data_IF_322090927433
#
_entry.id   IF_322090927433
#
_cell.length_a   1.000
_cell.length_b   1.000
_cell.length_c   1.000
_cell.angle_alpha   90.00
_cell.angle_beta   90.00
_cell.angle_gamma   90.00
#
_symmetry.space_group_name_H-M   'P 1'
#
loop_
_entity.id
_entity.type
_entity.pdbx_description
1 polymer ?
#
# COMPACT_ATOMS: atom_id res chain seq x y z
N UNK A 1 -13.04 -67.22 -28.89
CA UNK A 1 -14.03 -66.18 -29.49
C UNK A 1 -13.43 -65.27 -28.28
N UNK A 2 -12.48 -64.67 -28.00
CA UNK A 2 -12.04 -63.96 -27.00
C UNK A 2 -13.03 -62.89 -26.29
N UNK A 3 -13.73 -62.39 -25.51
CA UNK A 3 -14.53 -61.36 -25.47
C UNK A 3 -13.62 -60.44 -24.50
N UNK A 4 -13.40 -58.91 -25.12
CA UNK A 4 -12.82 -58.15 -24.57
C UNK A 4 -13.59 -57.27 -23.18
N UNK A 5 -13.59 -57.23 -21.98
CA UNK A 5 -14.02 -56.40 -21.22
C UNK A 5 -13.56 -54.85 -21.14
N UNK A 6 -14.73 -53.85 -21.02
CA UNK A 6 -13.95 -52.26 -21.09
C UNK A 6 -13.39 -52.17 -20.29
N UNK A 7 -12.16 -50.36 -20.21
CA UNK A 7 -11.54 -50.19 -19.60
C UNK A 7 -12.74 -49.44 -18.18
N UNK A 8 -11.74 -49.24 -17.02
CA UNK A 8 -12.32 -48.46 -15.97
C UNK A 8 -12.87 -46.87 -16.90
N UNK A 9 -13.63 -46.53 -15.79
CA UNK A 9 -13.78 -45.16 -16.23
C UNK A 9 -12.74 -44.00 -15.60
N UNK A 10 -12.39 -43.15 -16.71
CA UNK A 10 -11.21 -42.20 -15.99
C UNK A 10 -11.60 -41.51 -15.03
N UNK A 11 -11.26 -41.07 -13.59
CA UNK A 11 -11.93 -40.16 -12.44
C UNK A 11 -11.06 -39.12 -13.11
N UNK A 12 -12.20 -38.08 -13.11
CA UNK A 12 -11.60 -36.84 -13.64
C UNK A 12 -11.93 -36.16 -12.17
N UNK A 13 -10.26 -36.05 -11.54
CA UNK A 13 -10.10 -35.13 -10.58
C UNK A 13 -10.32 -33.62 -10.51
N UNK A 14 -11.60 -33.49 -10.12
CA UNK A 14 -11.97 -32.05 -10.19
C UNK A 14 -11.14 -31.54 -8.84
N UNK A 15 -9.93 -30.62 -9.11
CA UNK A 15 -9.15 -30.15 -8.13
C UNK A 15 -10.24 -28.57 -7.81
N UNK A 16 -11.00 -29.39 -6.09
CA UNK A 16 -11.96 -28.21 -5.63
C UNK A 16 -11.01 -26.91 -5.44
N UNK A 17 -11.62 -25.91 -6.19
CA UNK A 17 -11.01 -24.55 -5.94
C UNK A 17 -10.84 -24.58 -4.91
N UNK A 18 -10.26 -23.35 -3.74
CA UNK A 18 -10.55 -23.50 -2.10
C UNK A 18 -11.78 -22.44 -2.33
N UNK A 19 -12.41 -22.77 -1.54
CA UNK A 19 -14.03 -21.66 -1.13
C UNK A 19 -13.34 -20.49 0.03
N UNK A 20 -12.75 -19.50 -0.81
CA UNK A 20 -12.52 -18.15 -0.12
C UNK A 20 -13.36 -17.61 1.00
N UNK A 21 -13.71 -16.76 1.61
CA UNK A 21 -14.66 -16.85 2.50
C UNK A 21 -15.02 -15.01 2.28
N UNK A 22 -14.20 -14.66 1.23
CA UNK A 22 -13.86 -12.75 1.16
C UNK A 22 -13.02 -13.01 -0.06
N UNK A 23 -13.51 -12.37 -1.26
CA UNK A 23 -12.58 -12.36 -2.50
C UNK A 23 -12.96 -11.02 -2.77
N UNK A 24 -12.07 -10.12 -3.61
CA UNK A 24 -12.23 -8.78 -4.50
C UNK A 24 -11.92 -8.85 -5.53
N UNK A 25 -11.66 -8.06 -6.58
CA UNK A 25 -11.11 -7.49 -7.84
C UNK A 25 -9.73 -6.08 -7.77
N UNK A 26 -8.72 -7.19 -8.17
CA UNK A 26 -7.87 -6.47 -8.46
C UNK A 26 -7.55 -5.85 -9.75
N UNK A 27 -7.21 -4.31 -10.35
CA UNK A 27 -7.52 -3.56 -11.33
C UNK A 27 -6.41 -4.70 -12.43
N UNK A 28 -6.62 -4.81 -13.70
CA UNK A 28 -5.92 -5.01 -14.53
C UNK A 28 -4.92 -4.39 -15.50
N UNK A 29 -3.94 -4.16 -15.48
CA UNK A 29 -3.16 -3.21 -16.59
C UNK A 29 -4.04 -3.23 -17.89
N UNK A 30 -4.39 -2.15 -18.70
CA UNK A 30 -4.99 -1.97 -20.13
C UNK A 30 -3.46 -2.87 -20.91
N UNK A 31 -3.69 -4.06 -21.51
CA UNK A 31 -3.06 -4.78 -22.79
C UNK A 31 -3.29 -3.71 -23.95
N UNK A 32 -2.33 -2.79 -24.39
CA UNK A 32 -2.75 -1.95 -25.32
C UNK A 32 -4.09 -1.70 -26.22
N UNK A 33 -3.79 -0.32 -27.02
CA UNK A 33 -5.05 0.24 -26.95
C UNK A 33 -5.76 -0.72 -28.52
N UNK A 34 -5.54 -1.87 -28.61
CA UNK A 34 -6.47 -2.66 -29.62
C UNK A 34 -6.45 -4.30 -29.17
N UNK A 35 -7.35 -4.75 -28.61
CA UNK A 35 -8.36 -5.51 -28.46
C UNK A 35 -9.62 -5.53 -27.11
N UNK A 36 -10.69 -5.44 -27.50
CA UNK A 36 -11.76 -5.56 -26.27
C UNK A 36 -11.82 -6.68 -26.02
N UNK A 37 -10.61 -7.20 -25.64
CA UNK A 37 -11.46 -8.59 -24.05
C UNK A 37 -11.89 -8.14 -23.22
N UNK A 38 -12.83 -8.16 -23.24
CA UNK A 38 -13.81 -8.17 -21.58
C UNK A 38 -12.64 -9.25 -20.59
N UNK A 39 -11.16 -8.48 -20.49
CA UNK A 39 -11.01 -9.68 -19.46
C UNK A 39 -11.22 -9.22 -18.15
N UNK A 40 -11.63 -10.55 -17.10
CA UNK A 40 -12.59 -10.36 -16.27
C UNK A 40 -11.32 -10.15 -14.97
N UNK A 41 -11.57 -8.60 -14.09
CA UNK A 41 -10.57 -8.42 -13.32
C UNK A 41 -10.06 -9.78 -12.62
N UNK A 42 -8.86 -9.90 -11.72
CA UNK A 42 -8.70 -11.35 -11.75
C UNK A 42 -9.27 -11.44 -9.76
N UNK A 43 -10.05 -12.20 -9.52
CA UNK A 43 -10.45 -12.18 -8.30
C UNK A 43 -9.29 -12.82 -7.50
N UNK A 44 -9.23 -12.06 -6.08
CA UNK A 44 -8.13 -12.30 -5.60
C UNK A 44 -8.76 -12.40 -3.97
N UNK A 45 -8.39 -13.30 -3.08
CA UNK A 45 -8.93 -13.63 -1.94
C UNK A 45 -8.79 -12.79 -0.65
N UNK A 46 -9.35 -12.21 0.38
CA UNK A 46 -9.27 -11.25 1.34
C UNK A 46 -9.24 -12.14 2.55
N UNK A 47 -7.48 -12.05 3.04
CA UNK A 47 -7.39 -13.16 4.39
C UNK A 47 -7.35 -12.07 5.72
N UNK A 48 -8.41 -12.21 6.52
CA UNK A 48 -8.38 -11.57 7.56
C UNK A 48 -7.50 -12.28 9.05
N UNK A 49 -6.14 -11.76 9.21
CA UNK A 49 -4.94 -12.70 9.77
C UNK A 49 -5.00 -11.78 11.23
N UNK A 50 -5.04 -12.65 11.92
CA UNK A 50 -4.94 -12.61 13.50
C UNK A 50 -3.52 -13.45 13.99
N UNK A 51 -2.97 -14.39 13.28
CA UNK A 51 -1.79 -14.94 13.40
C UNK A 51 -0.59 -14.47 12.57
N UNK A 52 0.37 -14.41 13.08
CA UNK A 52 1.88 -14.08 12.13
C UNK A 52 1.77 -15.34 10.74
N UNK A 53 1.90 -16.83 11.26
CA UNK A 53 1.42 -17.60 10.04
C UNK A 53 1.03 -17.40 8.96
N UNK A 54 -0.31 -16.76 9.36
CA UNK A 54 -1.22 -16.42 8.22
C UNK A 54 -0.73 -15.47 7.16
N UNK A 55 0.56 -14.79 7.30
CA UNK A 55 1.34 -14.04 6.29
C UNK A 55 2.11 -14.32 5.20
N UNK A 56 2.25 -13.90 4.32
CA UNK A 56 3.54 -14.85 3.12
C UNK A 56 4.53 -14.77 3.93
N UNK A 57 5.54 -15.75 3.62
CA UNK A 57 6.87 -16.00 3.90
C UNK A 57 8.21 -14.97 3.68
N UNK A 58 7.53 -14.54 2.66
CA UNK A 58 9.02 -13.56 1.76
C UNK A 58 8.46 -12.07 2.36
N UNK A 59 7.14 -11.83 3.09
CA UNK A 59 6.81 -11.10 4.36
C UNK A 59 7.43 -11.02 5.46
N UNK A 60 7.57 -12.10 5.95
CA UNK A 60 8.15 -11.92 7.58
C UNK A 60 9.44 -12.17 7.30
N UNK A 61 9.94 -12.43 6.04
CA UNK A 61 11.62 -12.89 6.41
C UNK A 61 12.30 -12.34 5.02
N UNK A 62 11.95 -11.42 5.12
CA UNK A 62 12.05 -10.18 3.39
C UNK A 62 14.02 -10.22 3.45
N UNK A 63 13.95 -10.82 1.89
CA UNK A 63 14.99 -11.21 1.44
C UNK A 63 15.74 -10.42 0.26
N UNK A 64 16.92 -10.08 -0.05
CA UNK A 64 17.46 -9.51 -1.17
C UNK A 64 17.77 -10.37 -2.35
N UNK A 65 17.21 -11.62 -2.13
CA UNK A 65 16.87 -12.54 -3.30
C UNK A 65 15.52 -12.61 -3.89
N UNK A 66 14.65 -11.77 -3.30
CA UNK A 66 12.52 -11.87 -3.16
C UNK A 66 12.31 -10.66 -2.74
N UNK A 67 13.02 -9.47 -3.87
CA UNK A 67 12.19 -8.42 -3.43
C UNK A 67 10.55 -8.62 -3.53
N UNK A 68 9.79 -8.14 -2.89
CA UNK A 68 8.24 -7.38 -2.77
C UNK A 68 7.64 -6.23 -2.83
N UNK A 69 6.79 -6.03 -3.62
CA UNK A 69 6.35 -4.79 -3.64
C UNK A 69 4.69 -5.03 -2.97
N UNK A 70 4.30 -4.04 -2.26
CA UNK A 70 3.26 -4.73 -2.08
C UNK A 70 2.14 -2.72 -1.08
N UNK A 71 0.82 -2.90 -1.58
CA UNK A 71 0.45 -1.66 -1.01
C UNK A 71 -0.12 -1.82 0.32
N UNK A 72 -0.07 -0.73 1.18
CA UNK A 72 -0.11 -0.36 2.47
C UNK A 72 -0.80 0.66 2.95
N UNK A 73 -1.75 0.63 4.32
CA UNK A 73 -2.22 1.14 4.61
C UNK A 73 -2.99 0.87 6.21
N UNK A 74 -3.21 2.10 6.87
CA UNK A 74 -3.50 1.16 8.13
C UNK A 74 -5.03 2.07 8.81
N UNK A 75 -5.61 1.41 9.20
CA UNK A 75 -7.28 1.64 10.09
C UNK A 75 -6.95 2.24 11.50
N UNK A 76 -7.47 2.93 11.96
CA UNK A 76 -7.47 3.22 13.42
C UNK A 76 -8.11 4.09 14.33
N UNK A 77 -8.39 4.02 15.48
CA UNK A 77 -9.34 5.30 16.30
C UNK A 77 -7.91 6.54 16.48
N UNK A 78 -8.30 7.67 15.76
CA UNK A 78 -7.62 8.27 15.39
C UNK A 78 -6.09 8.38 15.53
N UNK A 79 -5.74 7.39 13.84
CA UNK A 79 -4.64 7.28 13.87
C UNK A 79 -3.35 8.44 13.70
N UNK A 80 -2.63 8.15 14.50
CA UNK A 80 -1.79 8.92 14.94
C UNK A 80 -0.97 8.42 16.04
N UNK A 81 0.27 9.30 17.20
CA UNK A 81 0.82 8.73 18.13
C UNK A 81 0.03 8.41 19.26
N UNK A 82 -0.79 8.65 19.79
CA UNK A 82 -1.97 8.54 20.74
C UNK A 82 -2.97 7.84 20.37
N UNK A 83 -3.52 7.66 19.26
CA UNK A 83 -4.13 6.47 18.95
C UNK A 83 -4.25 5.34 19.14
N UNK A 84 -5.29 4.07 18.70
CA UNK A 84 -5.18 2.87 18.51
C UNK A 84 -4.97 2.00 17.60
N UNK A 85 -4.06 1.86 16.55
CA UNK A 85 -3.94 0.48 15.48
C UNK A 85 -5.17 -0.31 15.42
N UNK A 86 -5.99 -0.64 14.61
CA UNK A 86 -6.68 -1.37 14.27
C UNK A 86 -6.75 -2.36 13.13
N UNK A 87 -6.22 -1.91 12.52
CA UNK A 87 -5.76 -2.99 11.77
C UNK A 87 -4.69 -2.45 10.45
N UNK A 88 -3.82 -3.19 9.81
CA UNK A 88 -2.79 -2.79 8.68
C UNK A 88 -3.17 -3.66 7.75
N UNK A 89 -3.47 -2.92 6.31
CA UNK A 89 -3.80 -3.67 5.27
C UNK A 89 -2.82 -3.84 3.97
N UNK A 90 -2.55 -5.09 3.62
CA UNK A 90 -1.64 -4.99 3.00
C UNK A 90 -2.04 -6.02 1.60
N UNK A 91 -1.65 -5.12 0.27
CA UNK A 91 -2.18 -5.58 -0.89
C UNK A 91 -1.09 -6.19 -1.96
N UNK A 92 -0.81 -7.78 -1.92
CA UNK A 92 -0.27 -8.13 -2.62
C UNK A 92 -0.63 -8.54 -3.67
N UNK A 93 0.30 -8.98 -5.10
CA UNK A 93 -0.49 -9.25 -6.18
C UNK A 93 -1.48 -10.46 -6.65
N UNK A 94 -1.28 -11.15 -5.62
CA UNK A 94 -2.32 -12.25 -5.88
C UNK A 94 -3.57 -12.43 -4.57
N UNK A 95 -3.75 -11.35 -3.43
CA UNK A 95 -3.95 -11.30 -2.30
C UNK A 95 -4.39 -10.05 -1.20
N UNK A 96 -4.95 -9.92 -0.73
CA UNK A 96 -5.23 -8.88 0.56
C UNK A 96 -5.18 -9.83 1.72
N UNK A 97 -4.46 -8.94 2.55
CA UNK A 97 -3.85 -9.77 3.89
C UNK A 97 -4.61 -8.03 4.92
N UNK A 98 -5.70 -8.35 5.74
CA UNK A 98 -6.33 -7.72 6.91
C UNK A 98 -5.75 -8.12 8.29
N UNK A 99 -4.46 -7.31 8.60
CA UNK A 99 -3.79 -8.02 9.80
C UNK A 99 -4.66 -7.08 11.42
N UNK A 100 -4.82 -7.97 11.70
CA UNK A 100 -5.73 -7.75 12.85
C UNK A 100 -4.81 -7.02 14.11
N UNK A 101 -4.88 -5.98 14.61
CA UNK A 101 -4.26 -5.58 15.73
C UNK A 101 -5.16 -5.63 17.17
N UNK A 102 -6.35 -6.02 16.80
CA UNK A 102 -6.62 -6.31 17.64
C UNK A 102 -6.95 -7.34 18.63
N UNK A 103 -7.50 -8.20 17.80
CA UNK A 103 -7.56 -9.81 18.11
C UNK A 103 -6.09 -10.69 17.69
N UNK A 104 -5.17 -10.05 16.88
CA UNK A 104 -3.73 -10.61 16.94
C UNK A 104 -2.55 -10.12 17.93
N UNK A 105 -3.27 -8.76 18.42
CA UNK A 105 -2.42 -8.50 19.55
C UNK A 105 -0.72 -7.63 18.98
N UNK A 106 -0.32 -6.91 19.83
CA UNK A 106 1.22 -6.45 20.20
C UNK A 106 2.25 -7.62 18.78
N UNK A 107 1.78 -8.82 18.95
CA UNK A 107 2.78 -10.01 18.74
C UNK A 107 2.81 -10.29 16.87
N UNK A 108 1.18 -9.94 16.90
CA UNK A 108 1.36 -9.66 15.15
C UNK A 108 1.62 -8.93 14.60
N UNK A 109 1.02 -7.64 14.97
CA UNK A 109 2.08 -6.50 14.80
C UNK A 109 4.00 -6.28 14.49
N UNK A 110 4.53 -6.58 15.90
CA UNK A 110 5.71 -7.10 16.18
C UNK A 110 6.53 -7.87 14.43
N UNK A 111 5.38 -8.96 14.61
CA UNK A 111 5.62 -9.85 13.58
C UNK A 111 5.61 -9.08 11.88
N UNK A 112 5.18 -8.40 11.59
CA UNK A 112 5.24 -7.50 10.69
C UNK A 112 6.85 -6.30 9.99
N UNK A 113 7.29 -6.10 11.65
CA UNK A 113 8.43 -5.41 11.26
C UNK A 113 9.42 -5.39 10.12
N UNK A 114 9.73 -7.01 10.60
CA UNK A 114 10.85 -7.25 9.33
C UNK A 114 10.82 -6.35 8.16
N UNK A 115 9.49 -6.89 7.39
CA UNK A 115 8.98 -6.09 6.20
C UNK A 115 8.65 -4.63 6.34
N UNK A 116 8.45 -3.91 7.21
CA UNK A 116 8.00 -2.90 6.94
C UNK A 116 9.24 -1.95 7.71
N UNK A 117 10.35 -2.56 8.31
CA UNK A 117 11.67 -1.56 8.06
C UNK A 117 12.69 -1.93 6.88
N UNK A 118 12.09 -2.88 6.06
CA UNK A 118 13.27 -3.61 5.25
C UNK A 118 13.38 -2.85 3.83
N UNK A 119 14.53 -2.90 3.29
CA UNK A 119 15.19 -2.22 2.28
C UNK A 119 14.39 -3.25 0.59
N UNK A 120 13.61 -4.54 1.20
CA UNK A 120 13.85 -5.22 0.05
C UNK A 120 12.34 -5.58 0.15
N UNK A 121 11.09 -4.87 0.72
CA UNK A 121 10.05 -4.75 0.60
C UNK A 121 9.64 -3.70 -0.02
N UNK A 122 9.45 -2.96 -1.16
CA UNK A 122 8.29 -1.46 -1.46
C UNK A 122 7.36 -1.70 -0.55
N UNK A 123 6.83 -0.65 0.14
CA UNK A 123 5.29 -0.39 0.59
C UNK A 123 5.10 0.80 -0.06
N UNK A 124 3.98 0.46 -1.04
CA UNK A 124 3.08 1.92 -1.90
C UNK A 124 2.06 2.30 -0.97
N UNK A 125 1.96 3.59 -0.88
CA UNK A 125 1.28 4.16 0.30
C UNK A 125 0.70 5.30 -0.45
N UNK A 126 -0.50 5.74 -0.17
CA UNK A 126 -1.08 6.93 -0.50
C UNK A 126 -1.15 7.93 1.22
N UNK A 127 -0.31 9.01 1.19
CA UNK A 127 -0.17 9.75 2.46
C UNK A 127 0.56 9.32 3.31
N UNK A 128 1.63 8.54 3.62
CA UNK A 128 1.88 7.69 4.41
C UNK A 128 2.00 8.60 5.70
N UNK A 129 1.81 8.88 6.54
CA UNK A 129 2.39 10.44 7.26
C UNK A 129 2.08 9.83 8.54
N UNK A 130 0.53 9.63 8.71
CA UNK A 130 -0.03 9.23 10.10
C UNK A 130 0.11 7.66 10.33
N UNK A 131 -0.07 6.87 9.03
CA UNK A 131 0.35 5.29 9.01
C UNK A 131 1.84 5.31 9.80
N UNK A 132 2.87 5.71 9.73
CA UNK A 132 4.31 5.56 9.82
C UNK A 132 4.05 6.37 11.46
N UNK A 133 3.26 7.73 11.59
CA UNK A 133 3.08 8.07 13.06
C UNK A 133 2.70 7.01 14.26
N UNK A 134 1.69 6.37 13.40
CA UNK A 134 1.35 5.86 14.67
C UNK A 134 2.23 4.22 14.50
N UNK A 135 2.68 3.87 13.77
CA UNK A 135 3.57 2.54 13.73
C UNK A 135 5.15 2.91 14.75
N UNK A 136 5.16 4.29 14.87
CA UNK A 136 6.42 4.45 15.44
C UNK A 136 6.29 4.23 16.80
N UNK A 137 5.16 5.05 17.23
CA UNK A 137 5.15 5.48 19.00
C UNK A 137 4.51 4.64 19.65
N UNK A 138 3.23 3.69 18.65
CA UNK A 138 2.87 2.48 19.32
C UNK A 138 3.83 1.33 19.48
N UNK A 139 4.35 0.96 18.20
CA UNK A 139 5.09 -0.49 18.10
C UNK A 139 6.70 -0.50 17.71
N UNK A 140 7.07 1.01 17.89
CA UNK A 140 8.61 1.19 17.56
C UNK A 140 8.39 0.87 16.05
N UNK A 141 8.02 1.05 14.96
CA UNK A 141 7.96 0.15 13.42
C UNK A 141 8.39 1.04 13.14
N UNK A 142 9.61 1.60 12.20
CA UNK A 142 10.17 2.76 11.46
C UNK A 142 10.46 2.32 9.97
N UNK A 143 8.93 2.96 9.09
CA UNK A 143 8.75 2.23 7.90
C UNK A 143 9.79 3.12 6.91
N UNK A 144 10.15 2.05 6.01
CA UNK A 144 11.03 1.81 5.03
C UNK A 144 10.91 2.09 4.12
N UNK A 145 11.59 2.63 2.89
CA UNK A 145 11.46 2.23 1.38
C UNK A 145 9.91 2.22 1.01
N UNK A 146 9.57 3.58 1.31
CA UNK A 146 8.12 4.13 0.82
C UNK A 146 7.64 4.73 -0.53
N UNK A 147 6.48 4.40 -1.14
CA UNK A 147 6.62 4.81 -2.88
C UNK A 147 4.97 5.52 -2.17
N UNK A 148 4.95 6.53 -1.57
CA UNK A 148 3.72 7.66 -1.44
C UNK A 148 3.57 8.06 -2.87
N UNK A 149 1.96 7.55 -3.27
CA UNK A 149 1.61 7.65 -4.48
C UNK A 149 0.87 9.65 -4.47
N UNK A 150 0.84 9.89 -3.07
CA UNK A 150 0.59 11.51 -3.40
C UNK A 150 1.92 12.43 -4.07
N UNK A 151 3.01 11.66 -3.40
CA UNK A 151 4.01 12.97 -3.68
C UNK A 151 4.29 12.63 -4.98
N UNK A 152 4.07 11.39 -5.58
CA UNK A 152 4.56 10.41 -6.90
C UNK A 152 3.60 11.45 -8.11
N UNK A 153 2.29 11.43 -7.56
CA UNK A 153 1.28 12.13 -8.60
C UNK A 153 1.87 13.83 -8.57
N UNK A 154 2.25 14.18 -7.13
CA UNK A 154 2.60 15.71 -7.63
C UNK A 154 4.33 15.80 -8.13
N UNK A 155 5.15 15.00 -8.49
CA UNK A 155 5.98 15.23 -8.88
C UNK A 155 5.93 14.93 -10.53
N UNK A 156 4.93 13.84 -10.66
CA UNK A 156 4.25 13.86 -12.29
C UNK A 156 3.63 15.08 -12.63
N UNK A 157 3.15 16.11 -12.20
CA UNK A 157 2.50 17.11 -12.56
C UNK A 157 3.91 18.53 -12.73
N UNK A 158 4.56 18.50 -11.81
CA UNK A 158 5.73 19.22 -11.74
C UNK A 158 6.55 19.05 -12.71
N UNK A 159 6.64 17.54 -13.31
CA UNK A 159 7.46 17.15 -14.59
C UNK A 159 6.84 17.58 -15.96
N UNK A 160 5.18 17.78 -15.83
CA UNK A 160 4.22 18.68 -17.00
C UNK A 160 4.36 20.11 -16.93
N UNK A 161 4.99 20.63 -16.09
CA UNK A 161 5.20 21.93 -15.81
C UNK A 161 3.92 22.50 -15.53
N UNK A 162 3.00 21.65 -14.60
CA UNK A 162 2.22 22.26 -13.79
C UNK A 162 2.55 22.46 -12.57
N UNK A 163 2.07 24.04 -12.36
CA UNK A 163 2.24 24.94 -10.82
C UNK A 163 1.50 24.28 -10.14
N UNK A 164 1.71 23.75 -9.01
CA UNK A 164 0.89 23.75 -7.70
C UNK A 164 0.87 24.46 -6.64
N UNK A 165 -0.56 25.26 -6.41
CA UNK A 165 0.02 26.07 -4.94
C UNK A 165 0.64 24.99 -3.89
N UNK A 166 0.96 25.42 -2.90
CA UNK A 166 1.00 24.72 -1.36
C UNK A 166 -0.19 24.46 -0.80
N UNK A 167 0.09 23.20 -0.61
CA UNK A 167 -1.42 22.20 0.13
C UNK A 167 -2.26 22.07 -0.72
N UNK A 168 -2.05 22.04 -2.38
CA UNK A 168 -2.97 21.30 -2.99
C UNK A 168 -2.80 19.72 -3.35
N UNK A 169 -3.08 18.86 -2.59
CA UNK A 169 -2.83 17.71 -2.23
C UNK A 169 -3.92 16.85 -2.70
N UNK A 170 -3.61 15.86 -3.44
CA UNK A 170 -5.03 14.64 -3.87
C UNK A 170 -5.38 13.82 -3.36
N UNK A 171 -6.51 13.52 -2.73
CA UNK A 171 -6.71 12.31 -1.72
C UNK A 171 -6.93 11.04 -3.12
N UNK A 172 -6.50 9.97 -2.52
CA UNK A 172 -6.84 8.68 -3.22
C UNK A 172 -8.20 8.46 -4.11
N UNK A 173 -9.07 8.94 -3.33
CA UNK A 173 -9.92 9.28 -4.25
C UNK A 173 -10.25 9.83 -5.42
N UNK A 174 -9.57 11.02 -5.41
CA UNK A 174 -9.44 12.09 -6.36
C UNK A 174 -8.29 11.30 -7.70
N UNK A 175 -7.17 10.38 -7.01
CA UNK A 175 -6.41 9.60 -7.61
C UNK A 175 -7.15 8.47 -8.08
N UNK A 176 -7.97 7.96 -7.55
CA UNK A 176 -8.43 6.96 -8.57
C UNK A 176 -9.86 7.12 -9.32
N UNK A 177 -10.49 8.39 -8.95
CA UNK A 177 -11.54 9.23 -10.22
C UNK A 177 -10.26 9.83 -11.38
N UNK A 178 -9.04 10.08 -11.13
CA UNK A 178 -8.37 10.55 -12.51
C UNK A 178 -8.37 9.26 -13.63
N UNK A 179 -8.79 9.98 -14.84
CA UNK A 179 -8.32 8.80 -15.65
C UNK A 179 -7.52 8.53 -16.64
N UNK A 180 -6.32 8.97 -16.05
CA UNK A 180 -5.07 8.50 -16.32
C UNK A 180 -4.56 7.54 -15.44
N UNK A 181 -5.12 7.12 -14.39
CA UNK A 181 -5.34 5.78 -13.74
C UNK A 181 -6.02 4.84 -13.52
N UNK A 182 -7.16 5.10 -12.63
CA UNK A 182 -8.42 3.96 -12.86
C UNK A 182 -9.49 4.77 -13.31
N UNK A 183 -9.68 6.11 -13.78
CA UNK A 183 -11.17 6.19 -14.11
C UNK A 183 -12.16 6.17 -13.50
N UNK A 184 -12.09 5.78 -12.37
CA UNK A 184 -13.44 5.50 -11.55
C UNK A 184 -14.47 6.37 -11.13
N UNK A 185 -16.13 6.08 -10.98
CA UNK A 185 -16.80 6.65 -10.49
C UNK A 185 -16.65 7.02 -8.91
N UNK A 186 -16.66 7.68 -8.48
CA UNK A 186 -16.17 8.37 -6.66
C UNK A 186 -17.66 8.32 -5.76
N UNK A 187 -19.03 8.19 -6.72
CA UNK A 187 -20.20 8.48 -5.98
C UNK A 187 -20.51 7.69 -4.74
N UNK A 188 -20.31 6.13 -5.26
CA UNK A 188 -20.69 5.34 -4.06
C UNK A 188 -19.43 5.22 -3.42
N UNK A 189 -18.45 5.64 -3.53
CA UNK A 189 -17.37 4.98 -2.12
C UNK A 189 -17.22 6.57 -1.24
N UNK A 190 -17.35 7.63 -1.68
CA UNK A 190 -17.18 9.01 -0.34
C UNK A 190 -18.51 8.49 0.02
N UNK A 191 -19.44 8.33 -0.41
CA UNK A 191 -20.85 8.37 0.97
C UNK A 191 -20.68 7.41 2.10
N UNK A 192 -19.97 6.15 1.43
CA UNK A 192 -19.73 4.93 2.46
C UNK A 192 -18.54 5.65 3.41
N UNK A 193 -17.32 6.21 2.69
CA UNK A 193 -16.53 6.24 3.68
C UNK A 193 -17.12 7.50 5.07
N UNK A 194 -18.03 8.75 4.03
CA UNK A 194 -18.44 9.79 5.37
C UNK A 194 -19.14 8.88 5.92
N UNK A 195 -19.79 7.65 6.27
CA UNK A 195 -20.71 7.26 7.21
C UNK A 195 -19.64 6.21 8.13
N UNK A 196 -18.91 5.67 7.78
CA UNK A 196 -17.63 5.21 8.33
C UNK A 196 -16.79 6.18 9.62
N UNK A 197 -16.98 7.01 8.92
CA UNK A 197 -16.08 8.45 10.18
C UNK A 197 -17.20 8.77 10.73
N UNK A 198 -18.69 8.82 10.46
CA UNK A 198 -19.52 8.76 11.72
C UNK A 198 -19.49 8.23 13.21
N UNK A 199 -18.34 7.10 13.19
CA UNK A 199 -18.25 6.48 14.66
C UNK A 199 -16.60 6.06 14.51
N UNK A 200 -16.13 7.10 15.35
CA UNK A 200 -14.66 6.97 15.64
C UNK A 200 -13.85 5.70 16.22
N UNK A 201 -15.48 4.77 16.96
CA UNK A 201 -15.14 3.38 17.08
C UNK A 201 -14.88 2.32 16.26
N UNK A 202 -15.55 2.89 14.91
CA UNK A 202 -15.48 2.05 13.87
C UNK A 202 -14.94 0.78 13.75
N UNK A 203 -13.40 1.31 13.37
CA UNK A 203 -12.58 -0.04 13.84
C UNK A 203 -12.57 -1.01 14.49
N UNK A 204 -13.00 -0.69 15.56
CA UNK A 204 -12.59 -1.10 16.94
C UNK A 204 -13.53 -2.52 17.15
N UNK A 205 -14.36 -2.82 16.19
CA UNK A 205 -15.84 -3.91 16.30
C UNK A 205 -15.26 -4.95 15.18
N UNK A 206 -15.47 -6.10 16.41
CA UNK A 206 -15.57 -7.51 16.69
C UNK A 206 -16.49 -8.57 16.55
N UNK A 207 -16.54 -9.66 15.49
CA UNK A 207 -15.87 -9.68 14.38
C UNK A 207 -16.01 -8.94 13.21
N UNK A 208 -15.22 -8.30 12.36
CA UNK A 208 -15.03 -7.60 11.58
C UNK A 208 -16.23 -7.83 9.89
N UNK A 209 -17.12 -7.12 10.04
CA UNK A 209 -18.35 -6.86 9.32
C UNK A 209 -17.79 -7.20 8.09
N UNK A 210 -18.49 -7.81 7.06
CA UNK A 210 -17.93 -7.85 5.40
C UNK A 210 -18.03 -6.50 5.10
N UNK A 211 -18.39 -5.48 5.45
CA UNK A 211 -18.41 -4.09 5.11
C UNK A 211 -17.10 -3.33 5.28
N UNK A 212 -16.69 -3.68 6.63
CA UNK A 212 -15.03 -3.19 6.78
C UNK A 212 -14.38 -3.91 6.33
N UNK A 213 -14.66 -5.17 6.35
CA UNK A 213 -13.10 -6.09 4.94
C UNK A 213 -13.29 -5.32 3.91
N UNK A 214 -14.43 -5.24 3.08
CA UNK A 214 -14.55 -4.58 1.49
C UNK A 214 -14.33 -3.13 1.89
N UNK A 215 -14.45 -2.23 2.68
CA UNK A 215 -13.93 -0.78 2.62
C UNK A 215 -12.00 -0.80 2.99
N UNK A 216 -11.67 -1.64 4.09
CA UNK A 216 -10.36 -1.76 4.08
C UNK A 216 -9.47 -1.83 2.97
N UNK A 217 -9.99 -3.60 2.18
CA UNK A 217 -9.40 -3.97 0.84
C UNK A 217 -9.71 -2.76 0.01
N UNK A 218 -10.68 -2.13 -0.17
CA UNK A 218 -10.66 -0.80 -1.16
C UNK A 218 -9.25 0.30 -1.17
N UNK A 219 -8.63 0.51 0.12
CA UNK A 219 -8.13 1.36 0.55
C UNK A 219 -6.49 0.99 0.17
N UNK A 220 -6.21 -0.66 -0.80
CA UNK A 220 -4.95 -0.64 -0.94
C UNK A 220 -5.04 -1.35 -2.71
N UNK A 221 -6.26 -2.13 -2.51
CA UNK A 221 -6.30 -2.76 -3.94
C UNK A 221 -6.00 -2.22 -5.27
N UNK A 222 -5.87 -0.66 -5.23
CA UNK A 222 -5.66 -0.02 -6.21
C UNK A 222 -4.13 0.07 -6.21
N UNK A 223 -3.69 -0.04 -4.99
CA UNK A 223 -1.87 0.76 -5.34
C UNK A 223 -0.98 0.25 -6.06
N UNK A 224 -0.96 -1.09 -6.27
CA UNK A 224 -0.10 -1.70 -6.71
C UNK A 224 0.02 -1.04 -8.43
N UNK A 225 -1.31 -1.25 -8.81
CA UNK A 225 -1.36 -0.96 -10.82
C UNK A 225 -1.11 0.44 -10.65
N UNK A 226 -1.61 1.76 -9.67
CA UNK A 226 -1.13 2.82 -9.57
C UNK A 226 0.58 3.20 -9.99
N UNK A 227 0.99 2.48 -8.64
CA UNK A 227 2.74 2.35 -8.15
C UNK A 227 3.63 1.82 -9.78
N UNK A 228 2.54 0.57 -11.08
CA UNK A 228 3.15 0.65 -11.82
C UNK A 228 3.00 1.61 -12.97
N UNK A 229 1.82 2.15 -13.16
CA UNK A 229 1.24 3.43 -14.02
C UNK A 229 2.91 4.34 -13.64
N UNK A 230 2.76 5.13 -12.39
CA UNK A 230 3.28 6.09 -11.68
C UNK A 230 4.96 6.00 -12.42
N UNK A 231 5.41 5.05 -11.81
CA UNK A 231 7.09 4.52 -11.78
C UNK A 231 7.01 4.81 -13.85
N UNK A 232 6.65 3.99 -14.52
CA UNK A 232 6.33 3.96 -15.65
C UNK A 232 7.21 5.64 -16.34
N UNK A 233 6.48 6.38 -15.65
CA UNK A 233 6.17 7.90 -16.30
C UNK A 233 7.27 8.89 -15.45
N UNK A 234 8.06 8.26 -14.52
CA UNK A 234 9.04 9.35 -13.48
C UNK A 234 10.03 9.27 -14.11
N UNK A 235 10.62 10.36 -14.28
CA UNK A 235 12.34 10.50 -14.45
C UNK A 235 13.26 9.94 -13.27
N UNK A 236 14.51 9.60 -13.61
CA UNK A 236 15.39 9.08 -12.78
C UNK A 236 15.24 10.35 -11.69
N UNK A 237 15.17 11.60 -11.60
CA UNK A 237 15.41 13.10 -11.38
C UNK A 237 14.08 12.71 -10.10
N UNK A 238 12.95 12.50 -10.99
CA UNK A 238 11.71 12.62 -9.95
C UNK A 238 11.70 10.84 -9.23
N UNK A 239 12.15 9.98 -9.62
CA UNK A 239 12.50 8.58 -8.79
C UNK A 239 13.06 8.76 -7.64
N UNK A 240 14.42 9.66 -7.67
CA UNK A 240 14.87 10.15 -6.37
C UNK A 240 14.12 11.04 -5.45
N UNK A 241 13.73 11.55 -5.97
CA UNK A 241 13.18 12.63 -5.18
C UNK A 241 11.58 11.99 -4.49
N UNK A 242 11.21 11.27 -5.24
CA UNK A 242 9.80 10.46 -4.53
C UNK A 242 10.59 10.00 -2.86
N UNK A 243 12.01 8.75 -3.55
CA UNK A 243 12.47 8.07 -2.25
C UNK A 243 12.94 8.96 -1.20
N UNK A 244 13.43 10.51 -1.66
CA UNK A 244 13.91 10.61 -0.50
C UNK A 244 12.71 11.96 0.28
N UNK A 245 11.65 12.26 -0.68
CA UNK A 245 9.99 12.53 0.26
C UNK A 245 9.46 11.75 0.82
N UNK A 246 9.46 10.70 0.43
CA UNK A 246 8.72 9.61 0.77
C UNK A 246 9.49 9.13 2.50
N UNK A 247 11.29 9.28 2.10
CA UNK A 247 11.33 8.93 3.44
C UNK A 247 11.49 9.85 4.56
N UNK A 248 11.22 11.06 4.49
CA UNK A 248 11.07 12.54 5.40
C UNK A 248 9.56 12.56 5.37
N UNK A 249 8.78 12.32 4.88
CA UNK A 249 7.50 11.84 5.02
C UNK A 249 7.02 10.78 6.33
N UNK A 250 7.79 9.83 6.27
CA UNK A 250 7.62 8.53 6.87
C UNK A 250 8.22 9.11 8.81
N UNK A 251 9.27 10.28 8.58
CA UNK A 251 9.67 10.67 9.59
C UNK A 251 8.98 11.70 10.28
N UNK A 252 8.00 12.42 9.31
CA UNK A 252 7.69 13.76 9.72
C UNK A 252 7.25 14.13 11.47
N UNK A 253 6.05 13.24 11.87
CA UNK A 253 5.71 13.36 12.81
C UNK A 253 6.61 12.42 13.43
N UNK A 254 7.41 11.80 13.46
CA UNK A 254 7.61 10.76 13.96
C UNK A 254 9.66 11.44 15.07
N UNK A 255 9.33 12.79 15.41
CA UNK A 255 10.02 13.51 16.01
C UNK A 255 10.33 13.03 17.62
N UNK A 256 12.07 12.92 17.83
CA UNK A 256 12.25 12.03 18.74
C UNK A 256 13.87 13.33 18.98
N UNK A 257 14.20 13.04 20.27
CA UNK A 257 15.90 14.07 20.87
C UNK A 257 17.12 13.30 20.23
N UNK A 258 16.62 12.37 19.05
CA UNK A 258 17.92 12.23 18.33
C UNK A 258 18.58 12.41 16.99
N UNK A 259 17.36 13.42 16.77
CA UNK A 259 17.70 14.02 15.27
C UNK A 259 17.50 13.16 14.12
N UNK A 260 16.40 12.09 14.06
CA UNK A 260 16.82 10.70 13.50
C UNK A 260 17.92 10.01 13.37
N UNK A 261 18.58 9.80 14.27
CA UNK A 261 19.94 9.30 14.19
C UNK A 261 19.94 7.78 14.04
N UNK A 262 18.44 7.25 14.59
CA UNK A 262 18.00 5.67 14.38
C UNK A 262 17.02 5.48 13.23
N UNK A 263 17.09 6.40 12.35
CA UNK A 263 15.91 5.88 11.17
C UNK A 263 16.92 5.52 9.79
N UNK A 264 17.06 4.81 8.87
CA UNK A 264 18.01 4.52 7.66
C UNK A 264 18.11 5.79 6.90
N UNK A 265 19.57 6.02 6.51
CA UNK A 265 19.98 6.88 5.69
C UNK A 265 18.86 7.73 4.36
N UNK A 266 18.88 8.88 4.23
CA UNK A 266 18.21 9.37 3.24
C UNK A 266 19.04 8.94 1.75
N UNK A 267 18.16 8.41 0.48
CA UNK A 267 18.49 8.34 -0.67
C UNK A 267 19.89 9.08 -0.77
N UNK A 268 21.03 8.43 -1.49
CA UNK A 268 22.32 9.94 -2.02
C UNK A 268 21.91 10.41 -2.71
N UNK A 269 22.54 11.20 -3.61
CA UNK A 269 22.67 12.63 -4.35
C UNK A 269 22.88 11.61 -5.70
N UNK A 270 22.03 11.84 -6.81
CA UNK A 270 22.64 10.85 -8.14
C UNK A 270 24.42 11.38 -8.47
N UNK A 271 24.66 10.81 -8.84
CA UNK A 271 26.44 11.36 -8.93
C UNK A 271 26.89 12.36 -10.07
N UNK A 272 25.81 12.56 -11.09
CA UNK A 272 25.65 13.50 -12.57
C UNK A 272 24.70 15.10 -12.61
N UNK A 273 23.69 14.45 -11.48
CA UNK A 273 22.95 16.04 -11.45
C UNK A 273 23.41 17.24 -10.62
N UNK A 274 24.05 18.29 -11.38
CA UNK A 274 24.28 19.97 -11.15
C UNK A 274 22.98 19.76 -10.35
N UNK A 275 22.38 19.40 -9.13
CA UNK A 275 21.25 19.74 -8.34
C UNK A 275 21.19 21.73 -7.80
N UNK A 276 20.25 22.21 -9.19
CA UNK A 276 20.63 23.75 -8.22
C UNK A 276 20.12 23.87 -7.08
N UNK A 277 21.43 24.83 -6.12
CA UNK A 277 20.86 25.14 -4.93
C UNK A 277 19.95 25.42 -4.37
N UNK A 278 18.47 26.08 -5.34
CA UNK A 278 17.08 26.09 -5.06
C UNK A 278 16.48 24.81 -4.88
N UNK A 279 17.37 23.92 -5.18
CA UNK A 279 16.61 22.68 -5.06
C UNK A 279 17.08 21.76 -3.47
N UNK A 280 18.78 22.09 -3.10
CA UNK A 280 18.98 21.79 -1.99
C UNK A 280 18.36 22.83 -1.10
N UNK A 281 18.36 24.06 -1.20
CA UNK A 281 17.42 24.85 -0.04
C UNK A 281 15.77 24.31 0.22
N UNK A 282 15.26 23.75 -1.03
CA UNK A 282 13.98 23.17 -0.95
C UNK A 282 13.84 21.92 0.12
N UNK A 283 14.73 20.77 -0.60
CA UNK A 283 14.88 19.54 0.72
C UNK A 283 15.23 20.13 2.04
N UNK A 284 16.16 20.68 2.23
CA UNK A 284 16.76 21.41 3.40
C UNK A 284 15.09 22.44 3.84
N UNK A 285 14.89 23.08 3.51
CA UNK A 285 13.36 23.38 3.86
C UNK A 285 12.33 22.46 4.10
N UNK A 286 12.05 21.30 3.43
CA UNK A 286 11.26 20.09 3.58
C UNK A 286 11.83 19.20 5.10
N UNK A 287 13.22 19.54 4.79
CA UNK A 287 13.44 18.97 6.47
C UNK A 287 14.06 19.85 7.83
N UNK A 288 13.31 20.88 7.42
CA UNK A 288 12.81 21.77 8.40
C UNK A 288 11.54 22.55 8.70
N UNK A 289 10.63 22.03 7.73
CA UNK A 289 9.17 22.05 7.85
C UNK A 289 8.41 20.96 8.39
N UNK A 290 9.00 19.60 7.95
CA UNK A 290 7.99 18.72 8.59
C UNK A 290 9.16 18.08 10.04
#
# INVERSE_FOLDING_TARGET
MASSSPPPPSQSYSSATPSYQFITHLPIAPSSPSEKVEEEEPRVPIHVVTKASQLPVDFLEPSPHSKIVIGFDCEAVDLCRDGALCIIQLAFPDAIYLVDAIEGGSVLIEACKPALESDYVTKVIHDCKRDSEALYFQFGIKLNNVVDTQIAYSLLEEQEGQRRLPDDYISLVGLLADPRYCGLSNVDKEEVRVLLRQDPNFWTYRPLSEQMIHSAADDVRFLLYIYHQMMAKLTERSLWLLAVRGALYCRCFCVNNNNYADWPSLPPIPGHQNLDDNIMYKLYFLVFIV
#
